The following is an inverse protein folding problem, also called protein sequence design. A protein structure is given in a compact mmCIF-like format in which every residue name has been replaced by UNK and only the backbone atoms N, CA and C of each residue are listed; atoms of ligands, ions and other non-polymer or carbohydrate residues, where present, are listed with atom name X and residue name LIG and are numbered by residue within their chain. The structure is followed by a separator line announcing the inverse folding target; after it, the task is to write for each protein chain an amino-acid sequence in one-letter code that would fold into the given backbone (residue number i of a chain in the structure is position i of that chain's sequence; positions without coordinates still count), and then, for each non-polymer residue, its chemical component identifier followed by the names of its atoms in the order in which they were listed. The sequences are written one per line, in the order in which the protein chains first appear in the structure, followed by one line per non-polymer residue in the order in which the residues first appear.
data_IF_370147409995
#
_entry.id   IF_370147409995
#
_cell.length_a   1.000
_cell.length_b   1.000
_cell.length_c   1.000
_cell.angle_alpha   90.00
_cell.angle_beta   90.00
_cell.angle_gamma   90.00
#
_symmetry.space_group_name_H-M   'P 1'
#
loop_
_entity.id
_entity.type
_entity.pdbx_description
1 polymer ?
#
# COMPACT_ATOMS: atom_id res chain seq x y z
N UNK A 1 10.97 20.86 3.62
CA UNK A 1 9.87 19.58 3.08
C UNK A 1 8.60 20.59 2.84
N UNK A 2 8.47 21.09 1.98
CA UNK A 2 7.12 21.69 1.58
C UNK A 2 6.19 20.47 1.53
N UNK A 3 5.02 21.15 2.61
CA UNK A 3 4.06 20.12 3.09
C UNK A 3 2.76 20.30 1.91
N UNK A 4 2.75 21.25 1.31
CA UNK A 4 2.34 20.93 -0.55
C UNK A 4 3.03 19.58 -1.28
N UNK A 5 3.87 19.23 -1.21
CA UNK A 5 4.58 18.35 -2.04
C UNK A 5 4.42 16.56 -1.19
N UNK A 6 4.23 17.01 -0.27
CA UNK A 6 3.91 15.74 0.53
C UNK A 6 2.65 15.35 0.19
N UNK A 7 1.62 16.06 0.57
CA UNK A 7 -0.14 15.67 0.77
C UNK A 7 0.01 15.62 -0.52
N UNK A 8 0.16 16.02 -1.80
CA UNK A 8 0.34 15.44 -2.92
C UNK A 8 1.01 14.65 -3.51
N UNK A 9 2.14 13.98 -3.07
CA UNK A 9 2.09 12.36 -3.70
C UNK A 9 1.62 11.60 -2.60
N UNK A 10 1.20 12.30 -1.46
CA UNK A 10 0.19 10.85 -0.92
C UNK A 10 -0.92 10.76 -1.58
N UNK A 11 -1.60 11.45 -2.12
CA UNK A 11 -2.96 11.47 -2.71
C UNK A 11 -2.78 10.77 -4.06
N UNK A 12 -1.76 11.06 -4.69
CA UNK A 12 -1.48 10.60 -6.07
C UNK A 12 -0.92 8.88 -5.96
N UNK A 13 -0.42 8.90 -4.71
CA UNK A 13 -0.11 7.44 -4.35
C UNK A 13 -1.54 6.42 -4.06
N UNK A 14 -2.50 7.04 -3.34
CA UNK A 14 -3.63 6.64 -2.24
C UNK A 14 -4.77 6.42 -3.75
N UNK A 15 -4.33 7.29 -5.29
CA UNK A 15 -5.30 6.93 -6.23
C UNK A 15 -4.93 5.90 -7.41
N UNK A 16 -3.90 4.65 -6.83
CA UNK A 16 -3.22 3.68 -7.80
C UNK A 16 -1.78 4.01 -7.90
N UNK A 17 -1.31 5.29 -7.93
CA UNK A 17 -0.05 5.61 -8.33
C UNK A 17 1.18 4.72 -7.77
N UNK A 18 2.00 4.70 -8.22
CA UNK A 18 3.82 4.28 -7.77
C UNK A 18 4.21 5.38 -6.81
N UNK A 19 4.58 5.13 -5.71
CA UNK A 19 5.13 6.38 -5.17
C UNK A 19 6.18 7.11 -5.48
N UNK A 20 6.93 6.27 -5.99
CA UNK A 20 7.94 6.94 -7.27
C UNK A 20 7.80 8.14 -7.87
N UNK A 21 6.65 7.40 -8.81
CA UNK A 21 6.02 8.45 -9.47
C UNK A 21 5.36 9.45 -9.07
N UNK A 22 4.25 9.44 -7.93
CA UNK A 22 3.83 10.40 -7.64
C UNK A 22 4.45 11.31 -6.57
N UNK A 23 6.12 10.93 -5.99
CA UNK A 23 6.90 11.80 -5.64
C UNK A 23 7.38 12.87 -6.69
N UNK A 24 7.78 12.32 -7.97
CA UNK A 24 7.90 13.02 -9.45
C UNK A 24 6.99 13.99 -9.57
N UNK A 25 5.29 13.34 -9.76
CA UNK A 25 4.77 14.27 -10.20
C UNK A 25 4.07 16.05 -9.24
N UNK A 26 4.92 15.05 -7.59
CA UNK A 26 4.99 16.35 -6.87
C UNK A 26 5.87 16.99 -6.24
N UNK A 27 6.80 17.42 -7.48
CA UNK A 27 7.79 17.98 -7.29
C UNK A 27 9.16 17.35 -6.88
N UNK A 28 9.59 16.50 -6.85
CA UNK A 28 10.89 15.62 -5.91
C UNK A 28 11.62 15.60 -6.87
N UNK A 29 12.84 15.37 -6.80
CA UNK A 29 14.04 15.65 -7.99
C UNK A 29 13.99 13.99 -8.32
N UNK A 30 14.46 13.32 -8.87
CA UNK A 30 15.08 12.33 -9.98
C UNK A 30 15.71 11.46 -8.55
N UNK A 31 16.60 11.72 -8.21
CA UNK A 31 17.61 11.03 -7.17
C UNK A 31 16.61 10.87 -5.82
N UNK A 32 16.17 11.70 -5.38
CA UNK A 32 14.79 11.36 -3.97
C UNK A 32 13.60 10.48 -4.34
N UNK A 33 13.56 10.44 -5.81
CA UNK A 33 11.79 10.00 -6.08
C UNK A 33 12.09 8.58 -6.27
N UNK A 34 13.66 8.36 -6.65
CA UNK A 34 14.01 6.66 -6.56
C UNK A 34 14.35 5.95 -5.08
N UNK A 35 14.60 6.53 -4.11
CA UNK A 35 14.60 6.63 -2.78
C UNK A 35 12.97 6.33 -2.22
N UNK A 36 11.68 5.76 -2.95
CA UNK A 36 10.33 5.92 -2.15
C UNK A 36 10.23 5.04 -0.92
N UNK A 37 11.20 4.61 -0.38
CA UNK A 37 10.97 3.78 0.89
C UNK A 37 11.28 4.47 1.98
N UNK A 38 12.68 5.69 1.96
CA UNK A 38 12.81 6.61 2.78
C UNK A 38 11.71 7.67 2.94
N UNK A 39 11.10 8.32 1.84
CA UNK A 39 9.73 8.71 2.10
C UNK A 39 8.91 8.25 3.05
N UNK A 40 8.37 7.26 2.55
CA UNK A 40 7.50 6.24 3.41
C UNK A 40 7.75 6.20 4.41
N UNK A 41 9.17 5.76 5.21
CA UNK A 41 9.21 5.57 6.84
C UNK A 41 9.25 6.97 7.23
N UNK A 42 9.09 8.14 6.97
CA UNK A 42 9.50 9.20 7.26
C UNK A 42 8.22 9.67 8.64
N UNK A 43 8.61 10.04 9.49
CA UNK A 43 7.63 10.00 10.97
C UNK A 43 6.61 10.85 10.18
N UNK A 44 6.75 11.78 9.51
CA UNK A 44 5.46 12.71 9.25
C UNK A 44 4.65 12.60 8.26
N UNK A 45 5.11 11.72 7.58
CA UNK A 45 4.51 10.76 6.08
C UNK A 45 3.44 9.53 6.88
N UNK A 46 4.50 8.93 8.04
CA UNK A 46 3.17 7.83 8.24
C UNK A 46 2.05 8.79 9.07
N UNK A 47 2.49 9.40 10.11
CA UNK A 47 1.24 10.20 10.99
C UNK A 47 0.15 10.57 10.10
N UNK A 48 0.26 11.23 8.72
CA UNK A 48 -0.58 11.07 7.74
C UNK A 48 -1.35 10.10 7.07
N UNK A 49 -0.33 8.96 6.94
CA UNK A 49 -0.90 7.77 5.88
C UNK A 49 -1.51 7.01 6.87
N UNK A 50 -1.13 6.94 8.37
CA UNK A 50 -1.55 5.50 9.60
C UNK A 50 -2.89 5.80 9.45
N UNK A 51 -4.60 6.94 9.52
CA UNK A 51 -5.53 6.90 9.34
C UNK A 51 -6.12 6.69 8.20
N UNK A 52 -5.38 6.35 6.95
CA UNK A 52 -5.67 6.21 5.70
C UNK A 52 -5.43 4.72 5.93
N UNK A 53 -4.47 4.02 6.20
CA UNK A 53 -3.94 2.91 6.49
C UNK A 53 -5.32 1.71 7.00
N UNK A 54 -5.24 2.71 8.37
CA UNK A 54 -6.59 1.96 9.30
C UNK A 54 -7.39 2.00 8.24
N UNK A 55 -8.28 2.80 7.79
CA UNK A 55 -9.61 2.76 6.63
C UNK A 55 -9.74 1.59 5.68
N UNK A 56 -8.39 1.95 4.53
CA UNK A 56 -8.29 0.42 4.31
C UNK A 56 -8.03 -1.09 4.70
N UNK A 57 -7.90 -0.84 5.55
CA UNK A 57 -7.57 -2.74 6.21
C UNK A 57 -9.31 -2.46 7.22
N UNK A 58 -9.56 -1.98 7.55
CA UNK A 58 -11.10 -2.02 7.46
C UNK A 58 -12.06 -2.57 6.49
N UNK A 59 -11.83 -2.09 5.60
CA UNK A 59 -11.66 -2.18 4.21
C UNK A 59 -11.98 -3.32 3.38
N UNK A 60 -10.67 -3.91 4.13
CA UNK A 60 -10.30 -5.12 3.26
C UNK A 60 -10.76 -6.10 4.33
N UNK A 61 -11.10 -6.09 5.25
CA UNK A 61 -11.39 -6.69 6.55
C UNK A 61 -13.32 -7.38 6.37
N UNK A 62 -13.62 -5.81 6.12
CA UNK A 62 -15.29 -5.83 5.51
C UNK A 62 -15.50 -6.62 4.34
N UNK A 63 -14.48 -6.58 3.49
CA UNK A 63 -14.57 -6.92 2.07
C UNK A 63 -14.28 -8.38 2.21
N UNK A 64 -13.36 -9.03 3.30
CA UNK A 64 -13.35 -10.57 3.15
C UNK A 64 -14.24 -11.39 4.00
N UNK A 65 -14.34 -10.81 4.99
CA UNK A 65 -15.83 -11.23 5.80
C UNK A 65 -16.67 -11.27 4.73
N UNK A 66 -17.65 -10.38 3.95
CA UNK A 66 -18.70 -10.72 3.07
C UNK A 66 -18.52 -11.64 1.76
N UNK A 67 -16.74 -11.84 1.71
CA UNK A 67 -16.26 -13.34 0.84
C UNK A 67 -16.74 -14.10 1.04
N UNK A 68 -16.47 -14.29 2.35
CA UNK A 68 -16.92 -15.71 2.97
C UNK A 68 -18.27 -16.30 2.89
N UNK A 69 -19.05 -15.46 3.12
CA UNK A 69 -20.74 -15.80 2.81
C UNK A 69 -21.09 -16.09 1.18
N UNK A 70 -20.65 -15.58 0.33
CA UNK A 70 -20.59 -15.59 -1.25
C UNK A 70 -19.96 -16.32 -2.35
N UNK A 71 -19.09 -17.13 -1.66
CA UNK A 71 -18.44 -18.09 -2.06
C UNK A 71 -18.55 -18.13 -3.58
N UNK A 72 -19.62 -18.94 -3.26
CA UNK A 72 -20.36 -19.72 -4.70
C UNK A 72 -21.06 -19.12 -5.54
N UNK A 73 -21.03 -17.54 -5.71
CA UNK A 73 -21.84 -16.47 -6.71
C UNK A 73 -20.81 -15.66 -7.21
N UNK A 74 -21.02 -15.07 -8.27
CA UNK A 74 -19.81 -14.70 -9.42
C UNK A 74 -19.38 -12.97 -8.65
N UNK A 75 -20.19 -12.38 -7.87
CA UNK A 75 -19.46 -11.60 -6.81
C UNK A 75 -18.25 -12.17 -5.96
N UNK A 76 -18.16 -13.42 -5.56
CA UNK A 76 -16.57 -13.48 -5.22
C UNK A 76 -15.67 -12.94 -5.49
N UNK A 77 -15.45 -13.34 -6.83
CA UNK A 77 -14.35 -12.96 -8.01
C UNK A 77 -13.74 -11.29 -7.75
N UNK A 78 -14.91 -10.37 -8.10
CA UNK A 78 -14.95 -9.15 -7.55
C UNK A 78 -14.04 -8.89 -6.10
N UNK A 79 -14.80 -8.91 -5.04
CA UNK A 79 -14.76 -8.96 -3.69
C UNK A 79 -12.56 -9.27 -3.72
N UNK A 80 -12.78 -10.94 -4.36
CA UNK A 80 -11.29 -11.16 -4.12
C UNK A 80 -10.38 -10.30 -4.55
N UNK A 81 -10.13 -9.86 -6.12
CA UNK A 81 -10.01 -8.74 -6.77
C UNK A 81 -9.95 -7.58 -6.03
N UNK A 82 -11.30 -7.19 -5.40
CA UNK A 82 -10.87 -5.89 -4.67
C UNK A 82 -9.92 -5.84 -3.36
N UNK A 83 -10.17 -7.16 -2.28
CA UNK A 83 -9.14 -7.19 -1.66
C UNK A 83 -7.37 -7.00 -1.50
N UNK A 84 -7.29 -7.79 -2.86
CA UNK A 84 -5.96 -7.74 -3.14
C UNK A 84 -5.24 -6.30 -3.81
N UNK A 85 -6.63 -5.55 -3.75
CA UNK A 85 -6.01 -4.03 -4.86
C UNK A 85 -5.74 -3.32 -3.03
N UNK A 86 -6.34 -4.10 -2.18
CA UNK A 86 -6.35 -2.87 -0.79
C UNK A 86 -5.04 -3.08 -0.09
N UNK A 87 -4.73 -4.56 -0.71
CA UNK A 87 -3.65 -5.25 0.20
C UNK A 87 -2.39 -4.40 -0.33
N UNK A 88 -2.29 -4.45 -1.35
CA UNK A 88 -1.05 -3.89 -2.49
C UNK A 88 -1.26 -2.27 -1.96
N UNK A 89 -2.04 -2.06 -1.99
CA UNK A 89 -2.34 -0.32 -1.50
C UNK A 89 -1.85 -0.17 0.28
N UNK A 90 -2.14 -1.21 0.90
CA UNK A 90 -1.68 -0.94 2.34
C UNK A 90 -0.11 -1.38 2.01
N UNK A 91 0.48 -2.33 1.34
CA UNK A 91 1.58 -2.61 1.82
C UNK A 91 2.82 -1.02 0.64
N UNK A 92 2.07 -0.73 -0.12
CA UNK A 92 3.14 0.86 -1.16
C UNK A 92 2.84 1.59 0.02
N UNK A 93 1.43 1.54 0.85
CA UNK A 93 1.77 2.61 1.38
C UNK A 93 2.45 2.66 3.19
N UNK A 94 2.25 1.81 3.60
CA UNK A 94 3.31 0.91 4.70
C UNK A 94 4.83 1.65 4.98
N UNK A 95 4.94 0.95 3.10
CA UNK A 95 6.31 1.44 3.07
C UNK A 95 7.06 -0.14 3.14
N UNK A 96 6.26 -1.35 3.35
CA UNK A 96 6.85 -2.45 3.66
C UNK A 96 6.92 -3.08 1.94
N UNK A 97 8.37 -3.97 1.38
CA UNK A 97 8.22 -4.12 0.39
C UNK A 97 6.97 -4.72 -0.23
N UNK A 98 6.50 -4.29 -0.97
CA UNK A 98 5.53 -5.33 -2.27
C UNK A 98 7.02 -5.98 -2.57
N UNK A 99 7.44 -7.42 -1.87
CA UNK A 99 7.79 -8.37 -2.23
C UNK A 99 6.71 -9.17 -3.11
N UNK A 100 6.98 -9.71 -4.46
CA UNK A 100 6.31 -11.12 -4.91
C UNK A 100 7.17 -12.20 -4.07
N UNK A 101 6.68 -12.39 -2.60
CA UNK A 101 7.39 -13.10 -2.13
C UNK A 101 7.34 -14.42 -2.93
N UNK A 102 8.58 -14.77 -3.86
CA UNK A 102 8.53 -16.34 -4.22
C UNK A 102 8.92 -17.35 -2.86
N UNK A 103 8.37 -17.99 -3.52
CA UNK A 103 8.26 -19.73 -1.88
C UNK A 103 9.51 -19.57 -1.55
N UNK A 104 10.55 -19.29 -1.82
CA UNK A 104 11.56 -19.52 -1.43
C UNK A 104 11.88 -18.12 0.15
N UNK A 105 11.30 -16.68 -0.48
CA UNK A 105 11.38 -16.12 0.72
C UNK A 105 10.33 -16.30 2.21
N UNK A 106 9.84 -16.44 2.14
CA UNK A 106 8.84 -17.53 2.69
C UNK A 106 9.62 -18.50 3.44
N UNK A 107 9.99 -19.40 3.13
CA UNK A 107 10.90 -20.14 3.59
C UNK A 107 12.07 -20.05 4.39
N UNK A 108 12.58 -18.73 4.36
CA UNK A 108 13.62 -18.02 4.99
C UNK A 108 13.30 -17.00 5.94
N UNK A 109 12.03 -16.70 6.17
CA UNK A 109 11.43 -16.14 7.23
C UNK A 109 10.48 -16.61 8.44
N UNK A 110 10.19 -17.70 8.11
CA UNK A 110 9.46 -19.51 9.10
C UNK A 110 10.81 -19.66 9.75
N UNK A 111 11.97 -19.81 9.45
CA UNK A 111 12.75 -20.27 9.75
C UNK A 111 13.70 -19.67 11.03
N UNK A 112 13.38 -18.48 11.75
CA UNK A 112 13.96 -17.57 12.37
C UNK A 112 13.10 -17.63 13.63
N UNK A 113 13.38 -18.76 14.71
CA UNK A 113 13.38 -18.67 16.01
C UNK A 113 13.59 -17.70 16.64
#
# INVERSE_FOLDING_TARGET
MSEIRRKKAIKMVVNGGSVASAMRKAGYSKAYSKHSDKFTKTKKVQKEIKPILKRLEEERDQALERAKGIRNKAKYKDLIDSTEKLTKLIQLLSGKSTENLTFVDYIKNVKRP
#
